data_IF_287875544980
#
_entry.id   IF_287875544980
#
_cell.length_a   1.000
_cell.length_b   1.000
_cell.length_c   1.000
_cell.angle_alpha   90.00
_cell.angle_beta   90.00
_cell.angle_gamma   90.00
#
_symmetry.space_group_name_H-M   'P 1'
#
loop_
_entity.id
_entity.type
_entity.pdbx_description
1 polymer ?
#
# COMPACT_ATOMS: atom_id res chain seq x y z
N UNK A 1 22.60 -0.96 20.94
CA UNK A 1 21.71 -0.43 19.58
C UNK A 1 21.28 -1.77 19.71
N UNK A 2 19.85 -1.83 19.37
CA UNK A 2 19.32 -3.20 18.49
C UNK A 2 19.46 -3.16 17.83
N UNK A 3 20.19 -4.23 17.08
CA UNK A 3 20.19 -4.84 15.86
C UNK A 3 18.94 -4.82 14.88
N UNK A 4 18.56 -4.01 14.31
CA UNK A 4 17.38 -4.46 13.22
C UNK A 4 16.91 -4.94 12.12
N UNK A 5 16.01 -5.25 11.47
CA UNK A 5 16.21 -6.25 10.67
C UNK A 5 16.86 -6.06 9.40
N UNK A 6 18.16 -7.11 8.77
CA UNK A 6 18.41 -7.09 7.43
C UNK A 6 17.72 -6.34 6.99
N UNK A 7 18.36 -5.63 5.93
CA UNK A 7 18.27 -4.05 4.99
C UNK A 7 17.78 -5.88 3.47
N UNK A 8 18.27 -7.02 3.24
CA UNK A 8 17.75 -7.52 2.44
C UNK A 8 16.12 -7.94 2.83
N UNK A 9 16.09 -8.27 4.38
CA UNK A 9 14.77 -9.27 4.70
C UNK A 9 13.34 -8.33 4.68
N UNK A 10 14.10 -6.73 5.08
CA UNK A 10 13.44 -5.78 4.65
C UNK A 10 13.13 -5.40 3.53
N UNK A 11 13.55 -5.73 2.41
CA UNK A 11 13.10 -5.25 1.06
C UNK A 11 12.33 -6.46 0.72
N UNK A 12 12.72 -7.78 0.78
CA UNK A 12 11.80 -8.92 0.15
C UNK A 12 10.44 -8.68 0.93
N UNK A 13 10.13 -7.95 2.41
CA UNK A 13 8.92 -8.01 2.96
C UNK A 13 8.21 -7.07 2.64
N UNK A 14 8.67 -5.63 2.03
CA UNK A 14 8.11 -4.25 1.64
C UNK A 14 7.58 -4.54 0.41
N UNK A 15 8.77 -5.58 -0.63
CA UNK A 15 7.99 -5.83 -1.88
C UNK A 15 6.52 -7.02 -2.03
N UNK A 16 6.82 -7.34 -0.58
CA UNK A 16 5.42 -7.98 -0.78
C UNK A 16 4.43 -7.48 -0.26
N UNK A 17 4.25 -6.91 0.79
CA UNK A 17 3.35 -5.60 1.33
C UNK A 17 2.98 -4.83 -0.05
N UNK A 18 3.96 -4.66 -1.06
CA UNK A 18 3.69 -4.47 -2.36
C UNK A 18 3.13 -2.65 -2.06
N UNK A 19 3.57 -1.76 -1.57
CA UNK A 19 2.86 -0.61 -1.55
C UNK A 19 3.01 0.30 -3.42
N UNK A 20 2.81 -0.41 -4.25
CA UNK A 20 2.68 0.07 -6.00
C UNK A 20 2.09 0.90 -5.98
N UNK A 21 1.76 1.10 -7.01
CA UNK A 21 0.90 2.04 -8.14
C UNK A 21 -0.50 0.88 -7.88
N UNK A 22 -0.34 -0.06 -8.60
CA UNK A 22 -1.62 -1.42 -7.79
C UNK A 22 -1.89 -1.34 -6.90
N UNK A 23 -1.57 -1.43 -5.80
CA UNK A 23 -1.84 -1.74 -4.48
C UNK A 23 -2.57 0.07 -4.21
N UNK A 24 -2.12 1.11 -4.46
CA UNK A 24 -2.65 2.18 -4.06
C UNK A 24 -3.95 2.31 -5.01
N UNK A 25 -4.20 2.03 -6.26
CA UNK A 25 -5.64 1.99 -7.41
C UNK A 25 -6.23 1.16 -6.51
N UNK A 26 -6.26 -0.49 -5.62
CA UNK A 26 -6.50 -1.26 -4.99
C UNK A 26 -7.40 -0.29 -3.53
N UNK A 27 -6.52 -0.09 -3.17
CA UNK A 27 -7.16 0.84 -1.43
C UNK A 27 -8.09 2.07 -2.36
N UNK A 28 -7.58 3.29 -3.28
CA UNK A 28 -8.38 3.79 -4.07
C UNK A 28 -10.05 3.45 -4.08
N UNK A 29 -9.76 2.26 -4.83
CA UNK A 29 -11.32 1.88 -5.32
C UNK A 29 -12.00 1.44 -3.94
N UNK A 30 -11.36 0.70 -2.97
CA UNK A 30 -11.73 0.40 -1.88
C UNK A 30 -12.46 1.98 -1.16
N UNK A 31 -11.70 2.76 -1.02
CA UNK A 31 -12.22 3.62 -0.29
C UNK A 31 -13.50 4.28 -0.99
N UNK A 32 -13.29 4.27 -2.12
CA UNK A 32 -14.68 5.16 -2.85
C UNK A 32 -15.91 3.77 -2.41
N UNK A 33 -15.92 2.71 -2.78
CA UNK A 33 -16.59 1.59 -2.63
C UNK A 33 -17.27 1.68 -0.81
N UNK A 34 -16.52 1.58 0.04
CA UNK A 34 -16.97 2.36 1.28
C UNK A 34 -17.31 3.38 1.76
N UNK A 35 -16.96 4.55 0.74
CA UNK A 35 -17.95 5.31 0.59
C UNK A 35 -19.68 5.52 -0.07
N UNK A 36 -19.51 4.90 -0.88
CA UNK A 36 -20.80 4.86 -1.80
C UNK A 36 -21.72 3.77 -0.39
N UNK A 37 -21.27 2.83 0.29
CA UNK A 37 -22.07 1.90 1.36
C UNK A 37 -22.14 2.75 2.85
N UNK A 38 -21.75 4.20 2.37
CA UNK A 38 -21.86 4.92 3.64
C UNK A 38 -23.15 5.62 3.10
N UNK A 39 -23.30 5.97 2.22
CA UNK A 39 -23.97 6.73 1.34
C UNK A 39 -25.86 5.88 1.38
N UNK A 40 -25.53 4.14 0.92
CA UNK A 40 -26.11 3.38 1.14
C UNK A 40 -26.83 3.03 2.41
N UNK A 41 -26.33 3.32 3.36
CA UNK A 41 -26.51 3.10 4.89
C UNK A 41 -26.94 4.16 4.91
N UNK A 42 -27.00 5.52 4.68
CA UNK A 42 -27.70 6.33 4.80
C UNK A 42 -29.61 6.42 4.72
N UNK A 43 -29.67 6.11 2.92
CA UNK A 43 -30.43 6.17 2.09
C UNK A 43 -31.40 4.30 2.65
N UNK A 44 -30.91 3.43 2.76
CA UNK A 44 -31.93 2.25 3.71
C UNK A 44 -32.21 2.73 4.93
N UNK A 45 -31.51 3.38 5.67
CA UNK A 45 -32.17 3.91 6.92
C UNK A 45 -33.31 4.90 6.99
N UNK A 46 -33.36 6.00 5.90
CA UNK A 46 -34.53 6.26 5.65
C UNK A 46 -35.64 5.71 5.31
N UNK A 47 -35.47 4.85 4.47
CA UNK A 47 -36.57 4.20 3.60
C UNK A 47 -36.97 3.19 5.19
N UNK A 48 -36.28 3.03 5.58
CA UNK A 48 -36.89 2.05 6.67
C UNK A 48 -37.65 2.88 7.60
N UNK A 49 -37.16 3.81 7.71
CA UNK A 49 -37.92 4.94 8.88
C UNK A 49 -39.09 5.41 7.80
N UNK A 50 -39.08 5.31 6.95
CA UNK A 50 -40.38 5.92 6.12
C UNK A 50 -41.27 4.45 6.22
N UNK A 51 -41.31 3.36 6.07
CA UNK A 51 -42.24 2.25 6.01
C UNK A 51 -42.45 1.84 7.39
N UNK A 52 -41.49 2.28 8.90
CA UNK A 52 -41.94 2.16 10.31
C UNK A 52 -43.00 3.05 10.58
N UNK A 53 -42.71 4.13 9.77
CA UNK A 53 -43.86 5.38 9.71
C UNK A 53 -45.55 5.09 9.12
N UNK A 54 -45.22 4.48 7.89
CA UNK A 54 -46.15 3.86 7.10
C UNK A 54 -47.55 2.94 7.73
N UNK A 55 -46.31 1.66 9.00
CA UNK A 55 -46.88 0.74 9.48
C UNK A 55 -47.49 1.29 10.52
N UNK A 56 -47.31 2.20 11.81
CA UNK A 56 -47.78 2.69 12.73
C UNK A 56 -49.06 3.83 11.70
N UNK A 57 -48.86 4.30 11.10
CA UNK A 57 -50.21 5.76 10.52
C UNK A 57 -50.85 4.42 9.97
N UNK A 58 -50.69 3.55 9.57
CA UNK A 58 -52.26 2.10 9.07
C UNK A 58 -52.84 1.94 10.27
N UNK A 59 -54.43 1.90 10.13
CA UNK A 59 -55.14 1.46 11.22
C UNK A 59 -55.08 0.23 11.68
N UNK A 60 -55.82 -0.01 12.87
CA UNK A 60 -55.23 -1.32 14.12
C UNK A 60 -56.00 -2.72 13.31
N UNK A 61 -56.48 -2.68 12.63
CA UNK A 61 -57.35 -3.47 12.28
C UNK A 61 -56.59 -4.42 11.02
N UNK A 62 -56.16 -3.35 10.28
CA UNK A 62 -54.89 -3.81 9.06
C UNK A 62 -53.73 -3.99 9.20
N UNK A 63 -52.80 -3.51 10.75
CA UNK A 63 -51.78 -4.00 10.73
C UNK A 63 -51.50 -5.15 10.66
N UNK A 64 -52.35 -6.20 11.30
CA UNK A 64 -51.71 -7.65 10.89
C UNK A 64 -51.66 -7.93 9.70
N UNK A 65 -52.28 -7.31 8.67
CA UNK A 65 -51.72 -7.80 7.22
C UNK A 65 -50.74 -7.67 6.90
N UNK A 66 -49.69 -6.14 7.24
CA UNK A 66 -49.07 -5.41 7.19
C UNK A 66 -47.75 -5.84 7.87
N UNK A 67 -47.58 -5.97 8.54
CA UNK A 67 -46.73 -6.66 9.38
C UNK A 67 -45.30 -7.29 8.78
N UNK A 68 -45.92 -7.79 7.91
CA UNK A 68 -44.98 -8.97 7.28
C UNK A 68 -43.97 -8.11 6.13
N UNK A 69 -44.31 -7.08 5.94
CA UNK A 69 -43.95 -6.29 4.65
C UNK A 69 -42.69 -5.34 5.89
N UNK A 70 -43.08 -5.03 7.03
CA UNK A 70 -42.07 -4.41 8.09
C UNK A 70 -41.26 -4.94 8.41
N UNK A 71 -41.15 -6.72 8.73
CA UNK A 71 -40.51 -7.52 9.06
C UNK A 71 -39.08 -7.62 8.17
N UNK A 72 -40.05 -7.90 6.63
CA UNK A 72 -39.06 -7.94 5.83
C UNK A 72 -37.82 -6.49 5.10
N UNK A 73 -38.42 -5.71 5.37
CA UNK A 73 -38.02 -4.29 5.93
C UNK A 73 -36.61 -4.38 6.62
N UNK A 74 -37.14 -4.48 7.93
CA UNK A 74 -36.38 -4.73 8.58
C UNK A 74 -35.06 -5.78 8.21
N UNK A 75 -35.20 -7.06 7.59
CA UNK A 75 -34.31 -7.95 7.68
C UNK A 75 -33.64 -7.88 6.58
N UNK A 76 -34.01 -6.99 5.40
CA UNK A 76 -33.65 -6.30 4.39
C UNK A 76 -32.31 -5.81 4.75
N UNK A 77 -32.49 -4.85 5.50
CA UNK A 77 -31.61 -3.60 5.63
C UNK A 77 -30.24 -4.23 7.09
N UNK A 78 -30.89 -4.91 7.63
CA UNK A 78 -30.09 -5.98 8.40
C UNK A 78 -29.32 -6.57 7.63
N UNK A 79 -29.43 -7.25 6.80
CA UNK A 79 -28.52 -8.20 5.70
C UNK A 79 -27.87 -7.64 4.82
N UNK A 80 -28.21 -6.17 4.28
CA UNK A 80 -27.67 -4.80 3.73
C UNK A 80 -26.37 -4.03 4.36
N UNK A 81 -26.59 -4.26 5.65
CA UNK A 81 -25.55 -3.30 7.28
C UNK A 81 -24.60 -4.41 6.54
N UNK A 82 -25.07 -5.78 7.14
CA UNK A 82 -24.21 -6.65 7.57
C UNK A 82 -23.18 -7.08 6.39
N UNK A 83 -23.50 -7.25 5.46
CA UNK A 83 -22.61 -7.01 4.03
C UNK A 83 -21.80 -5.85 3.63
N UNK A 84 -22.52 -4.62 4.05
CA UNK A 84 -21.75 -2.99 4.47
C UNK A 84 -20.13 -3.10 5.12
N UNK A 85 -20.59 -3.64 6.51
CA UNK A 85 -19.70 -3.92 7.46
C UNK A 85 -18.44 -4.91 7.15
N UNK A 86 -19.15 -6.02 6.60
CA UNK A 86 -18.06 -7.53 5.90
C UNK A 86 -16.78 -6.77 5.11
N UNK A 87 -17.20 -6.14 4.04
CA UNK A 87 -16.79 -5.12 3.15
C UNK A 87 -15.93 -4.42 3.47
N UNK A 88 -16.15 -3.28 4.69
CA UNK A 88 -14.96 -2.37 5.12
C UNK A 88 -14.31 -3.20 5.79
N UNK A 89 -14.48 -4.55 6.83
CA UNK A 89 -13.49 -4.90 8.08
C UNK A 89 -12.35 -5.85 7.13
N UNK A 90 -13.43 -6.63 5.69
CA UNK A 90 -12.30 -7.31 4.68
C UNK A 90 -11.19 -6.03 4.23
N UNK A 91 -11.56 -4.57 3.67
CA UNK A 91 -10.83 -3.82 2.98
C UNK A 91 -10.03 -3.25 4.36
N UNK A 92 -10.10 -3.12 5.35
CA UNK A 92 -9.17 -3.24 6.56
C UNK A 92 -8.01 -4.19 7.04
N UNK A 93 -8.49 -5.33 6.84
CA UNK A 93 -7.68 -6.61 7.29
C UNK A 93 -6.72 -7.15 6.40
N UNK A 94 -7.51 -6.76 5.13
CA UNK A 94 -6.33 -7.04 3.94
C UNK A 94 -5.23 -6.04 3.76
N UNK A 95 -5.16 -4.60 3.97
CA UNK A 95 -4.18 -3.60 4.41
C UNK A 95 -3.48 -3.82 5.25
N UNK A 96 -4.50 -4.33 7.07
CA UNK A 96 -3.40 -4.43 7.95
C UNK A 96 -2.49 -5.73 7.80
N UNK A 97 -2.84 -6.68 7.99
CA UNK A 97 -2.25 -7.77 8.08
C UNK A 97 -1.24 -7.51 7.84
N UNK A 98 -0.49 -6.83 6.23
CA UNK A 98 0.79 -6.95 5.55
C UNK A 98 1.35 -6.58 5.84
N UNK A 99 0.74 -4.95 6.92
CA UNK A 99 1.82 -4.06 7.26
C UNK A 99 2.12 -4.17 8.69
N UNK A 100 1.27 -5.24 9.65
CA UNK A 100 1.62 -5.80 11.36
C UNK A 100 2.91 -6.79 11.27
N UNK A 101 2.71 -7.40 10.19
CA UNK A 101 3.54 -8.39 9.67
C UNK A 101 4.80 -8.20 9.16
N UNK A 102 4.77 -6.87 8.78
CA UNK A 102 5.90 -6.12 8.00
C UNK A 102 7.29 -5.55 9.25
N UNK A 103 8.13 -6.13 8.94
CA UNK A 103 9.54 -5.16 10.01
C UNK A 103 9.92 -3.83 9.62
N UNK A 104 9.64 -2.84 10.87
CA UNK A 104 10.16 -1.55 10.80
C UNK A 104 11.34 -0.99 9.84
N UNK A 105 11.44 -0.90 8.86
CA UNK A 105 12.50 -0.54 7.61
C UNK A 105 13.56 0.28 8.26
N UNK A 106 13.04 1.34 9.41
CA UNK A 106 13.49 2.37 9.38
C UNK A 106 15.26 2.52 9.93
N UNK A 107 15.34 1.21 10.96
CA UNK A 107 16.63 0.84 11.27
C UNK A 107 17.69 0.51 9.98
N UNK A 108 17.24 -0.34 8.99
CA UNK A 108 17.78 -0.78 7.87
C UNK A 108 17.83 0.17 7.16
N UNK A 109 16.92 1.16 6.42
CA UNK A 109 17.06 2.24 5.83
C UNK A 109 18.09 3.54 6.28
N UNK A 110 18.32 3.57 7.19
CA UNK A 110 19.60 4.16 8.07
C UNK A 110 20.81 4.06 8.04
N UNK A 111 20.86 2.50 8.10
CA UNK A 111 22.25 1.60 7.84
C UNK A 111 22.83 1.85 6.43
N UNK A 112 21.88 1.61 5.68
CA UNK A 112 22.02 1.44 4.08
C UNK A 112 22.38 2.95 4.10
N UNK A 113 21.74 3.68 4.64
CA UNK A 113 22.14 5.40 3.75
C UNK A 113 23.80 5.45 4.83
N UNK A 114 23.54 5.57 5.83
CA UNK A 114 24.83 5.64 6.53
C UNK A 114 26.50 5.05 5.57
N UNK A 115 26.23 3.64 4.87
CA UNK A 115 27.11 2.70 4.66
C UNK A 115 27.34 3.34 3.08
N UNK A 116 25.90 4.15 2.31
CA UNK A 116 26.36 4.79 1.03
C UNK A 116 26.97 6.18 1.00
N UNK A 117 26.75 6.90 2.28
CA UNK A 117 27.56 7.89 2.75
C UNK A 117 29.29 7.69 2.64
N UNK A 118 29.64 6.44 3.50
CA UNK A 118 30.77 5.89 3.69
C UNK A 118 31.40 5.47 2.67
N UNK A 119 30.77 4.59 1.32
CA UNK A 119 31.38 4.29 -0.13
C UNK A 119 31.40 5.46 -0.84
N UNK A 120 30.60 6.55 -1.04
CA UNK A 120 30.75 7.53 -1.74
C UNK A 120 31.73 8.45 -2.33
N UNK A 121 32.93 8.87 -0.92
CA UNK A 121 33.98 9.08 -1.22
C UNK A 121 35.08 8.41 -1.47
N UNK A 122 34.94 7.04 -1.33
CA UNK A 122 35.70 6.10 -1.36
C UNK A 122 35.95 5.43 -2.97
N UNK A 123 34.41 5.62 -3.66
CA UNK A 123 34.32 5.32 -5.38
C UNK A 123 34.76 6.70 -6.26
N UNK A 124 34.58 7.70 -5.25
CA UNK A 124 35.30 9.23 -6.30
C UNK A 124 36.81 8.80 -6.30
N UNK A 125 37.33 8.48 -4.97
CA UNK A 125 38.57 8.70 -5.43
C UNK A 125 39.18 7.79 -6.02
N UNK A 126 38.68 6.53 -6.01
CA UNK A 126 39.13 5.13 -6.78
C UNK A 126 38.25 5.58 -8.51
N UNK A 127 37.73 6.41 -8.98
CA UNK A 127 37.58 7.01 -9.61
C UNK A 127 38.26 7.59 -10.68
N UNK A 128 38.93 8.89 -9.77
CA UNK A 128 39.79 9.21 -9.85
C UNK A 128 41.42 9.06 -10.14
N UNK A 129 41.65 7.69 -9.45
CA UNK A 129 43.13 7.14 -9.50
C UNK A 129 42.82 6.48 -10.50
N UNK A 130 41.73 5.79 -11.42
CA UNK A 130 41.26 5.06 -12.24
C UNK A 130 41.75 5.84 -13.22
N UNK A 131 41.06 7.08 -13.90
CA UNK A 131 40.77 8.26 -14.67
C UNK A 131 42.59 8.24 -14.96
N UNK A 132 43.20 8.92 -14.15
CA UNK A 132 45.01 8.63 -13.63
C UNK A 132 45.49 8.31 -14.05
N UNK A 133 45.68 6.43 -14.03
CA UNK A 133 45.87 5.54 -14.65
C UNK A 133 45.97 5.26 -16.10
N UNK A 134 44.81 5.38 -16.49
CA UNK A 134 44.09 5.30 -17.70
C UNK A 134 44.66 6.69 -18.59
N UNK A 135 45.45 7.73 -17.99
CA UNK A 135 46.34 9.10 -18.75
C UNK A 135 47.84 8.51 -18.88
N UNK A 136 48.36 8.02 -17.90
CA UNK A 136 49.33 7.86 -17.73
C UNK A 136 49.61 6.10 -18.87
N UNK A 137 48.72 5.65 -19.18
CA UNK A 137 48.86 4.24 -20.06
C UNK A 137 48.61 4.87 -21.16
N UNK A 138 47.63 6.41 -21.50
CA UNK A 138 48.03 6.46 -23.27
C UNK A 138 48.72 7.10 -23.68
N UNK A 139 49.64 7.98 -22.59
CA UNK A 139 50.97 8.44 -22.96
C UNK A 139 51.82 7.53 -23.15
N UNK A 140 51.98 6.34 -22.44
CA UNK A 140 53.11 5.62 -22.65
C UNK A 140 52.61 5.04 -24.44
N UNK A 141 51.57 4.36 -24.30
CA UNK A 141 51.23 4.09 -25.65
C UNK A 141 51.92 5.09 -27.02
N UNK A 142 51.18 6.47 -26.77
CA UNK A 142 51.48 7.45 -27.43
C UNK A 142 53.18 7.47 -27.37
N UNK A 143 53.71 7.56 -26.49
CA UNK A 143 55.64 7.61 -26.68
C UNK A 143 56.92 5.89 -27.01
N UNK A 144 55.44 5.20 -26.85
CA UNK A 144 56.14 4.02 -26.71
C UNK A 144 56.04 3.41 -28.49
N UNK A 145 55.39 3.84 -29.09
CA UNK A 145 54.70 3.35 -30.77
C UNK A 145 56.13 4.28 -31.56
N UNK A 146 57.00 4.53 -31.19
CA UNK A 146 58.10 5.55 -32.12
C UNK A 146 59.33 4.73 -31.87
N UNK A 147 59.16 3.63 -31.25
CA UNK A 147 60.62 3.07 -31.05
C UNK A 147 60.92 1.39 -31.44
N UNK A 148 59.70 1.27 -32.64
CA UNK A 148 59.63 0.38 -32.88
C UNK A 148 59.79 -0.63 -34.67
N UNK A 149 60.50 0.85 -35.62
CA UNK A 149 60.73 1.11 -36.99
C UNK A 149 62.49 1.34 -37.10
N UNK A 150 63.26 0.80 -36.54
CA UNK A 150 64.80 0.81 -37.29
C UNK A 150 65.45 -0.26 -36.23
N UNK A 151 65.82 -1.63 -36.80
CA UNK A 151 66.69 -2.25 -37.68
C UNK A 151 66.28 -3.53 -38.33
#
# INVERSE_FOLDING_TARGET
MEEGPSLELCIAVWAEVGLSAERHATLDNQAISISDNRQDSAVGREALKDVIKDFRDTPAEERPRRIGVLIKAFQAEVDALTRRQAFAEDAFLNLYRPLADAPDPHASLLAAAAEIGRLRPEAAAAAAAAEGLRRELAHIDATGGGDGENE
#
